data_IF_879509702731
#
_entry.id   IF_879509702731
#
_cell.length_a   1.000
_cell.length_b   1.000
_cell.length_c   1.000
_cell.angle_alpha   90.00
_cell.angle_beta   90.00
_cell.angle_gamma   90.00
#
_symmetry.space_group_name_H-M   'P 1'
#
loop_
_entity.id
_entity.type
_entity.pdbx_description
1 polymer ?
#
# COMPACT_ATOMS: atom_id res chain seq x y z
N UNK A 1 -19.22 -4.87 18.04
CA UNK A 1 -19.43 -3.07 17.95
C UNK A 1 -17.89 -2.94 17.64
N UNK A 2 -17.26 -2.68 16.42
CA UNK A 2 -16.07 -1.72 16.90
C UNK A 2 -16.13 -0.17 17.13
N UNK A 3 -15.59 -0.05 17.92
CA UNK A 3 -15.74 1.09 18.32
C UNK A 3 -15.01 2.52 17.36
N UNK A 4 -15.83 3.19 17.06
CA UNK A 4 -15.21 4.64 15.81
C UNK A 4 -14.46 4.90 16.94
N UNK A 5 -12.93 5.16 16.36
CA UNK A 5 -11.89 5.67 16.31
C UNK A 5 -12.20 7.47 16.28
N UNK A 6 -12.24 8.26 17.36
CA UNK A 6 -12.48 9.16 17.29
C UNK A 6 -11.71 10.79 17.75
N UNK A 7 -11.46 11.75 17.26
CA UNK A 7 -10.85 12.81 17.96
C UNK A 7 -10.72 12.42 19.50
N UNK A 8 -11.27 12.91 20.01
CA UNK A 8 -11.74 12.84 21.61
C UNK A 8 -10.92 11.32 21.82
N UNK A 9 -11.54 10.07 21.41
CA UNK A 9 -11.20 9.16 22.42
C UNK A 9 -9.58 8.95 22.09
N UNK A 10 -8.81 9.34 20.62
CA UNK A 10 -7.12 9.56 20.95
C UNK A 10 -6.82 10.85 22.00
N UNK A 11 -7.20 11.69 22.00
CA UNK A 11 -7.17 13.06 22.98
C UNK A 11 -7.03 11.85 24.77
N UNK A 12 -8.07 11.31 24.52
CA UNK A 12 -8.45 10.73 26.10
C UNK A 12 -6.66 10.06 26.07
N UNK A 13 -6.58 8.72 24.89
CA UNK A 13 -5.81 7.64 24.80
C UNK A 13 -4.24 8.50 24.99
N UNK A 14 -4.07 9.53 24.23
CA UNK A 14 -2.87 10.36 24.48
C UNK A 14 -2.53 10.85 25.70
N UNK A 15 -3.67 11.14 26.43
CA UNK A 15 -3.48 11.79 27.46
C UNK A 15 -2.96 10.71 29.03
N UNK A 16 -3.53 9.81 28.83
CA UNK A 16 -3.48 8.44 29.49
C UNK A 16 -1.99 7.88 29.87
N UNK A 17 -1.34 8.10 28.38
CA UNK A 17 0.06 7.74 28.08
C UNK A 17 1.10 8.82 28.27
N UNK A 18 0.70 10.02 28.13
CA UNK A 18 2.08 11.23 28.26
C UNK A 18 1.43 11.76 29.58
N UNK A 19 0.28 12.11 29.92
CA UNK A 19 0.09 12.63 31.35
C UNK A 19 -0.05 14.46 30.44
N UNK A 20 -0.58 14.72 29.34
CA UNK A 20 -0.63 15.75 28.65
C UNK A 20 -1.17 15.91 27.92
N UNK A 21 -2.14 16.75 27.20
CA UNK A 21 -3.23 16.81 25.88
C UNK A 21 -2.24 16.71 24.65
N UNK A 22 -3.05 16.01 23.28
CA UNK A 22 -2.07 16.86 22.16
C UNK A 22 -2.71 17.68 21.86
N UNK A 23 -1.75 18.53 20.50
CA UNK A 23 -1.95 19.59 20.09
C UNK A 23 -3.26 19.02 18.90
N UNK A 24 -3.01 17.93 18.50
CA UNK A 24 -3.32 17.58 17.14
C UNK A 24 -3.87 16.63 17.16
N UNK A 25 -4.70 15.91 16.55
CA UNK A 25 -5.62 14.38 15.97
C UNK A 25 -5.21 14.36 14.21
N UNK A 26 -4.73 13.07 14.09
CA UNK A 26 -4.27 12.96 12.54
C UNK A 26 -5.23 11.40 12.61
N UNK A 27 -5.28 11.01 11.08
CA UNK A 27 -5.41 9.79 10.21
C UNK A 27 -4.53 10.02 9.37
N UNK A 28 -4.48 8.46 8.88
CA UNK A 28 -3.71 8.53 7.55
C UNK A 28 -3.98 6.87 7.26
N UNK A 29 -4.74 6.67 6.10
CA UNK A 29 -5.11 5.30 5.45
C UNK A 29 -4.10 4.43 5.12
N UNK A 30 -4.95 3.32 4.63
CA UNK A 30 -4.11 2.56 3.98
C UNK A 30 -4.78 2.62 2.81
N UNK A 31 -4.08 1.19 1.66
CA UNK A 31 -4.86 0.99 0.32
C UNK A 31 -5.03 -0.21 -0.18
N UNK A 32 -5.63 -0.46 -1.19
CA UNK A 32 -5.86 -1.11 -1.76
C UNK A 32 -5.24 -0.87 -3.18
N UNK A 33 -4.46 -2.06 -4.18
CA UNK A 33 -4.34 -1.34 -5.60
C UNK A 33 -5.66 -2.31 -6.40
N UNK A 34 -6.44 -1.62 -6.83
CA UNK A 34 -7.54 -1.82 -8.06
C UNK A 34 -6.75 -3.25 -9.03
N UNK A 35 -5.73 -2.60 -9.76
CA UNK A 35 -5.15 -2.95 -11.00
C UNK A 35 -3.77 -2.43 -11.28
N UNK A 36 -2.42 -2.99 -11.67
CA UNK A 36 -1.48 -2.41 -12.15
C UNK A 36 -0.57 -2.77 -10.76
N UNK A 37 -0.29 -3.87 -10.30
CA UNK A 37 0.44 -4.70 -9.08
C UNK A 37 1.72 -5.03 -9.95
N UNK A 38 2.98 -4.58 -9.30
CA UNK A 38 4.06 -4.53 -9.70
C UNK A 38 4.69 -3.80 -10.66
N UNK A 39 3.75 -2.66 -10.69
CA UNK A 39 4.52 -2.05 -12.47
C UNK A 39 5.07 -0.67 -11.65
N UNK A 40 4.89 -0.14 -10.49
CA UNK A 40 5.28 1.21 -10.20
C UNK A 40 7.22 1.10 -10.02
N UNK A 41 8.06 0.01 -10.33
CA UNK A 41 8.97 0.24 -10.03
C UNK A 41 9.39 -0.79 -11.60
N UNK A 42 8.78 -0.22 -12.37
CA UNK A 42 9.12 -1.04 -13.79
C UNK A 42 8.14 -0.10 -14.83
N UNK A 43 8.27 1.63 -14.10
CA UNK A 43 7.81 2.30 -15.15
C UNK A 43 6.30 2.40 -15.57
N UNK A 44 5.48 1.65 -14.85
CA UNK A 44 3.57 1.52 -15.53
C UNK A 44 3.16 2.06 -14.41
N UNK A 45 1.97 1.96 -15.25
CA UNK A 45 0.40 2.68 -14.08
C UNK A 45 0.21 2.04 -13.01
N UNK A 46 0.14 2.29 -11.95
CA UNK A 46 -1.24 1.88 -11.13
C UNK A 46 -2.50 2.45 -10.64
N UNK A 47 -3.26 2.13 -10.26
CA UNK A 47 -4.81 2.37 -10.14
C UNK A 47 -5.09 1.95 -8.52
N UNK A 48 -4.33 2.91 -7.02
CA UNK A 48 -4.68 2.46 -6.33
C UNK A 48 -5.52 3.66 -5.78
N UNK A 49 -6.59 2.69 -4.45
CA UNK A 49 -7.19 3.98 -3.63
C UNK A 49 -6.86 3.53 -2.12
N UNK A 50 -6.88 4.91 -1.75
CA UNK A 50 -6.67 4.92 -0.26
C UNK A 50 -8.01 4.20 0.76
N UNK A 51 -8.32 4.09 1.41
CA UNK A 51 -9.31 3.15 2.70
C UNK A 51 -9.27 3.65 3.79
N UNK A 52 -10.64 3.81 4.39
CA UNK A 52 -10.88 3.91 5.48
C UNK A 52 -10.44 2.99 6.45
N UNK A 53 -9.44 1.59 6.53
CA UNK A 53 -8.75 1.54 7.91
C UNK A 53 -7.22 2.12 7.21
N UNK A 54 -6.51 2.33 8.50
CA UNK A 54 -5.38 3.18 8.69
C UNK A 54 -4.68 3.60 9.99
N UNK A 55 -4.27 4.18 9.69
CA UNK A 55 -3.15 4.62 11.19
C UNK A 55 -3.67 5.51 11.83
N UNK A 56 -4.18 6.26 13.13
CA UNK A 56 -4.40 6.87 14.17
C UNK A 56 -3.68 7.93 14.82
N UNK A 57 -3.36 8.92 14.71
CA UNK A 57 -1.72 9.12 15.62
C UNK A 57 -3.00 10.44 16.80
N UNK A 58 -2.01 11.05 17.59
CA UNK A 58 -2.30 12.08 18.67
C UNK A 58 -0.73 12.94 18.66
N UNK A 59 -0.59 13.88 18.42
CA UNK A 59 0.77 14.51 18.84
C UNK A 59 0.54 15.66 19.88
N UNK A 60 2.01 15.99 19.90
CA UNK A 60 2.07 17.13 20.67
C UNK A 60 3.85 17.59 20.67
N UNK A 61 3.91 19.12 20.47
CA UNK A 61 4.78 19.74 20.58
C UNK A 61 5.69 20.06 21.59
N UNK A 62 6.93 19.26 21.55
CA UNK A 62 7.67 19.86 23.28
C UNK A 62 8.52 20.80 23.02
N UNK A 63 9.30 21.13 24.29
CA UNK A 63 10.30 22.37 24.73
C UNK A 63 11.59 21.70 24.40
N UNK A 64 12.20 20.23 24.84
CA UNK A 64 13.17 19.89 24.78
C UNK A 64 13.17 18.94 23.14
N UNK A 65 14.37 17.94 23.60
CA UNK A 65 14.67 17.36 22.15
C UNK A 65 14.50 15.72 21.92
N UNK A 66 13.61 15.40 22.77
CA UNK A 66 13.32 14.33 22.92
C UNK A 66 11.98 14.14 22.38
N UNK A 67 12.67 12.65 21.55
CA UNK A 67 11.07 11.96 20.44
C UNK A 67 10.50 11.33 21.48
N UNK A 68 9.19 11.22 21.65
CA UNK A 68 8.65 9.83 22.91
C UNK A 68 7.54 9.39 22.06
N UNK A 69 7.56 7.95 21.50
CA UNK A 69 6.43 7.36 20.93
C UNK A 69 6.25 6.37 21.55
N UNK A 70 5.00 5.94 21.51
CA UNK A 70 4.01 5.11 22.27
C UNK A 70 2.87 4.34 21.15
N UNK A 71 2.64 3.38 20.76
CA UNK A 71 1.66 2.44 20.06
C UNK A 71 0.96 1.87 21.01
N UNK A 72 -0.34 2.41 20.55
CA UNK A 72 -1.92 1.55 21.26
C UNK A 72 -1.78 0.01 20.50
N UNK A 73 -0.98 -0.49 19.57
CA UNK A 73 -0.43 -1.49 18.88
C UNK A 73 0.09 -2.92 20.11
N UNK A 74 0.86 -1.73 19.85
CA UNK A 74 2.06 -2.17 21.02
C UNK A 74 2.28 -1.91 22.54
N UNK A 75 1.48 -2.51 23.15
CA UNK A 75 1.89 -1.33 24.66
C UNK A 75 2.77 -2.14 25.39
N UNK A 76 2.56 -3.33 25.25
CA UNK A 76 3.84 -3.97 25.92
C UNK A 76 5.05 -3.26 25.84
N UNK A 77 5.15 -2.37 24.92
CA UNK A 77 6.91 -1.74 24.21
C UNK A 77 6.97 -0.66 25.29
N UNK A 78 5.72 0.07 25.86
CA UNK A 78 6.06 1.30 26.61
C UNK A 78 6.11 2.07 25.65
N UNK A 79 6.57 3.61 26.12
CA UNK A 79 7.35 4.59 25.66
C UNK A 79 8.74 4.33 24.98
N UNK A 80 9.27 4.58 23.88
CA UNK A 80 10.19 4.26 23.67
C UNK A 80 10.92 6.18 23.29
N UNK A 81 11.78 6.23 23.35
CA UNK A 81 12.14 7.62 23.69
C UNK A 81 13.63 7.66 22.47
N UNK A 82 13.52 8.60 21.90
CA UNK A 82 15.07 8.62 20.76
C UNK A 82 15.45 10.36 20.80
N UNK A 83 16.19 10.78 21.32
CA UNK A 83 16.94 11.92 20.95
C UNK A 83 16.80 12.53 19.39
N UNK A 84 16.25 13.68 19.53
CA UNK A 84 15.93 13.85 18.14
C UNK A 84 16.89 14.56 17.07
N UNK A 85 18.51 14.60 17.69
CA UNK A 85 19.72 14.19 17.00
C UNK A 85 20.32 13.10 16.72
N UNK A 86 19.85 12.16 16.87
CA UNK A 86 20.24 10.75 16.53
C UNK A 86 19.17 10.13 16.10
N UNK A 87 18.89 10.52 14.60
CA UNK A 87 17.83 9.47 13.73
C UNK A 87 18.44 8.86 12.56
N UNK A 88 19.36 7.67 13.33
CA UNK A 88 20.02 6.80 12.74
C UNK A 88 19.01 5.12 13.12
N UNK A 89 18.82 4.39 12.34
CA UNK A 89 18.20 2.98 12.62
C UNK A 89 18.64 2.42 13.37
N UNK A 90 18.31 1.58 14.22
CA UNK A 90 18.38 0.49 15.27
C UNK A 90 17.56 -0.03 15.69
N UNK A 91 17.85 -1.69 15.46
CA UNK A 91 16.79 -3.11 15.43
C UNK A 91 16.14 -2.67 16.48
N UNK A 92 16.31 -2.48 17.45
CA UNK A 92 15.42 -2.25 18.80
C UNK A 92 14.67 -1.29 18.90
N UNK A 93 14.91 -0.56 17.97
CA UNK A 93 13.66 0.45 17.60
C UNK A 93 12.75 0.31 16.99
N UNK A 94 12.52 -0.73 16.40
CA UNK A 94 11.37 -2.19 15.71
C UNK A 94 10.89 -0.75 14.89
N UNK A 95 9.23 -0.89 15.07
CA UNK A 95 8.37 0.14 14.16
C UNK A 95 8.82 1.65 14.19
N UNK A 96 9.36 1.83 15.25
CA UNK A 96 9.78 3.67 15.51
C UNK A 96 11.10 3.81 14.77
N UNK A 97 12.11 2.79 14.04
CA UNK A 97 12.70 3.36 12.51
C UNK A 97 11.81 3.70 11.44
N UNK A 98 10.55 3.64 11.22
CA UNK A 98 9.60 4.51 10.32
C UNK A 98 9.49 6.25 10.74
N UNK A 99 8.74 6.72 11.47
CA UNK A 99 9.08 7.50 12.44
C UNK A 99 10.19 8.49 12.01
N UNK A 100 11.60 7.65 12.46
CA UNK A 100 12.66 8.38 12.79
C UNK A 100 13.73 8.61 11.39
N UNK A 101 13.20 7.72 10.08
CA UNK A 101 13.59 8.06 9.08
C UNK A 101 12.83 8.81 8.20
N UNK A 102 11.72 9.29 8.39
CA UNK A 102 10.62 10.46 7.75
C UNK A 102 11.44 11.73 8.71
N UNK A 103 11.38 11.80 9.95
CA UNK A 103 12.00 13.00 10.20
C UNK A 103 13.41 13.12 10.44
N UNK A 104 14.36 12.08 9.44
CA UNK A 104 15.83 12.48 9.27
C UNK A 104 16.06 13.03 7.81
N UNK A 105 15.06 12.56 6.77
CA UNK A 105 14.67 12.68 5.53
C UNK A 105 14.60 14.14 5.57
N UNK A 106 13.29 14.45 6.28
CA UNK A 106 12.94 16.03 6.37
C UNK A 106 14.15 16.98 6.86
N UNK A 107 14.41 16.92 7.80
CA UNK A 107 15.66 17.30 8.31
C UNK A 107 17.01 17.25 6.99
N UNK A 108 17.49 16.87 6.54
CA UNK A 108 17.92 16.87 5.11
C UNK A 108 17.59 17.30 3.62
N UNK A 109 15.83 17.65 3.98
CA UNK A 109 15.14 18.42 3.04
C UNK A 109 15.04 19.99 3.15
N UNK A 110 16.35 19.86 4.17
CA UNK A 110 16.23 21.15 4.85
C UNK A 110 14.75 22.02 5.95
N UNK A 111 14.22 20.88 6.28
CA UNK A 111 13.08 21.27 6.79
C UNK A 111 13.29 21.56 8.81
N UNK A 112 12.92 22.97 9.41
CA UNK A 112 13.44 22.83 10.75
C UNK A 112 12.51 22.09 11.68
N UNK A 113 12.92 20.92 12.37
CA UNK A 113 12.61 20.69 13.40
C UNK A 113 13.23 20.52 14.19
N UNK A 114 12.96 21.88 15.10
CA UNK A 114 13.49 22.42 16.54
C UNK A 114 13.67 22.07 17.69
N UNK A 115 12.89 20.50 17.54
CA UNK A 115 12.33 20.31 19.31
C UNK A 115 11.51 18.94 19.08
N UNK A 116 11.51 18.34 20.23
CA UNK A 116 10.72 16.99 20.37
C UNK A 116 9.50 17.04 20.49
N UNK A 117 8.64 15.61 20.14
CA UNK A 117 7.50 15.35 19.85
C UNK A 117 6.71 14.21 20.90
N UNK A 118 5.92 14.16 21.39
CA UNK A 118 5.10 12.99 21.76
C UNK A 118 4.20 12.66 20.68
N UNK A 119 3.98 11.31 20.34
CA UNK A 119 3.86 10.74 19.57
C UNK A 119 2.66 9.75 19.87
N UNK A 120 0.89 9.32 19.45
CA UNK A 120 0.53 8.31 20.32
C UNK A 120 0.28 7.97 18.75
N UNK A 121 0.45 6.52 18.22
CA UNK A 121 0.00 6.07 17.12
C UNK A 121 -0.87 4.66 17.38
N UNK A 122 -2.13 4.57 17.11
CA UNK A 122 -2.96 3.45 16.51
C UNK A 122 -3.14 2.94 14.95
N UNK A 123 -2.93 1.33 14.84
CA UNK A 123 -3.56 1.18 13.70
C UNK A 123 -4.90 0.57 13.17
N UNK A 124 -6.16 0.16 12.77
CA UNK A 124 -6.66 -0.78 12.50
C UNK A 124 -6.63 -1.65 10.94
N UNK A 125 -5.35 -0.81 10.11
CA UNK A 125 -4.95 -2.04 9.37
C UNK A 125 -4.79 -3.41 9.93
N UNK A 126 -5.16 -4.63 9.73
CA UNK A 126 -5.00 -5.96 10.33
C UNK A 126 -3.35 -5.96 10.10
N UNK A 127 -2.71 -6.56 10.73
CA UNK A 127 -1.28 -7.28 10.87
C UNK A 127 -0.74 -7.56 9.46
N UNK A 128 0.12 -7.60 9.09
CA UNK A 128 0.80 -8.35 8.05
C UNK A 128 -0.67 -8.65 6.73
N UNK A 129 -1.09 -7.63 6.59
CA UNK A 129 -2.31 -7.56 5.44
C UNK A 129 -1.66 -7.29 4.17
N UNK A 130 -0.77 -6.69 4.15
CA UNK A 130 -0.25 -5.72 2.91
C UNK A 130 -1.13 -4.96 2.69
N UNK A 131 -1.73 -4.26 3.23
CA UNK A 131 -2.34 -3.19 2.80
C UNK A 131 -1.83 -1.49 2.97
N UNK A 132 -0.17 -1.64 3.27
CA UNK A 132 0.35 -0.49 3.28
C UNK A 132 0.57 0.60 5.03
N UNK A 133 0.49 -0.51 5.76
CA UNK A 133 0.56 -0.03 7.01
C UNK A 133 1.73 1.28 7.26
N UNK A 134 3.21 0.32 6.64
CA UNK A 134 4.32 1.42 6.63
C UNK A 134 4.37 2.34 6.38
N UNK A 135 3.81 2.72 4.56
CA UNK A 135 3.27 3.91 4.41
C UNK A 135 2.20 4.98 5.04
N UNK A 136 1.45 4.24 5.26
CA UNK A 136 0.61 4.88 6.32
C UNK A 136 1.00 5.97 7.27
N UNK A 137 2.22 4.80 7.77
CA UNK A 137 2.57 5.62 9.24
C UNK A 137 3.63 6.61 8.89
N UNK A 138 4.39 6.48 8.08
CA UNK A 138 5.12 7.60 7.38
C UNK A 138 5.02 8.66 6.71
N UNK A 139 3.55 8.47 6.17
CA UNK A 139 2.93 9.68 5.89
C UNK A 139 2.22 10.23 7.11
N UNK A 140 1.67 9.39 8.07
CA UNK A 140 1.31 10.30 9.65
C UNK A 140 2.38 10.92 10.17
N UNK A 141 3.54 10.62 10.27
CA UNK A 141 4.77 11.49 10.79
C UNK A 141 4.85 12.82 9.99
N UNK A 142 4.73 12.58 8.56
CA UNK A 142 4.95 13.56 7.57
C UNK A 142 4.20 14.88 8.18
N UNK A 143 2.69 14.64 8.24
CA UNK A 143 1.76 15.20 8.28
C UNK A 143 1.64 15.77 9.56
N UNK A 144 1.93 15.07 10.43
CA UNK A 144 2.54 15.73 12.05
C UNK A 144 3.02 16.52 12.06
N UNK A 145 4.74 16.19 11.59
CA UNK A 145 5.79 17.64 11.60
C UNK A 145 5.21 18.74 10.97
N UNK A 146 4.50 18.28 9.91
CA UNK A 146 4.09 19.63 9.05
C UNK A 146 3.18 20.23 9.72
N UNK A 147 2.38 19.97 10.76
CA UNK A 147 1.11 20.75 11.77
C UNK A 147 2.09 20.98 13.06
N UNK A 148 2.88 20.61 13.58
CA UNK A 148 3.46 21.00 14.81
C UNK A 148 4.50 22.25 14.66
N UNK A 149 5.38 21.78 13.16
CA UNK A 149 6.20 23.02 13.22
C UNK A 149 5.86 23.72 12.17
N UNK A 150 5.05 24.04 11.36
CA UNK A 150 4.47 25.19 11.14
C UNK A 150 5.08 24.96 9.50
N UNK A 151 5.59 23.71 8.80
CA UNK A 151 6.03 23.15 7.63
C UNK A 151 5.29 23.37 6.55
N UNK A 152 5.75 24.21 5.66
CA UNK A 152 4.95 24.55 4.07
C UNK A 152 5.54 23.18 3.41
N UNK A 153 5.01 21.92 3.44
CA UNK A 153 5.31 20.75 2.72
C UNK A 153 4.51 20.43 1.38
N UNK A 154 4.63 20.63 0.32
CA UNK A 154 4.15 19.85 -0.60
C UNK A 154 3.85 18.45 -0.39
N UNK A 155 2.52 17.87 -0.72
CA UNK A 155 2.37 16.73 -0.53
C UNK A 155 2.80 15.00 -1.45
N UNK A 156 3.19 16.13 -2.18
CA UNK A 156 3.94 15.30 -3.39
C UNK A 156 5.76 14.52 -2.92
N UNK A 157 6.41 15.83 -2.37
CA UNK A 157 7.57 15.82 -1.60
C UNK A 157 7.58 15.14 -0.35
N UNK A 158 6.51 15.20 0.59
CA UNK A 158 6.24 13.73 1.79
C UNK A 158 6.10 12.64 0.86
N UNK A 159 5.83 12.46 -0.24
CA UNK A 159 5.00 10.82 -0.53
C UNK A 159 6.89 10.82 -1.00
N UNK A 160 7.63 10.97 -1.51
CA UNK A 160 9.23 11.29 -2.08
C UNK A 160 10.04 11.31 -0.62
N UNK A 161 9.76 11.27 0.13
CA UNK A 161 9.99 11.13 1.73
C UNK A 161 9.91 10.05 2.48
N UNK A 162 8.76 9.67 2.01
CA UNK A 162 8.07 8.25 2.61
C UNK A 162 8.84 6.75 2.10
N UNK A 163 8.66 7.29 0.64
CA UNK A 163 9.56 6.27 -0.10
C UNK A 163 11.11 6.33 -0.13
N UNK A 164 11.76 7.16 0.12
CA UNK A 164 13.00 7.17 0.20
C UNK A 164 13.08 6.62 2.10
N UNK A 165 12.57 6.87 2.94
CA UNK A 165 11.99 6.12 4.09
C UNK A 165 12.70 4.61 3.85
N UNK A 166 11.49 4.11 3.24
CA UNK A 166 11.48 2.96 3.25
C UNK A 166 12.72 2.43 2.25
N UNK A 167 13.06 2.85 1.39
CA UNK A 167 14.24 2.17 0.37
C UNK A 167 15.91 2.33 0.82
N UNK A 168 16.19 3.72 2.00
CA UNK A 168 17.20 4.07 2.05
C UNK A 168 17.49 3.80 3.66
N UNK A 169 16.16 4.11 4.29
CA UNK A 169 16.40 3.82 5.51
C UNK A 169 15.81 2.41 6.58
N UNK A 170 14.77 1.79 5.79
CA UNK A 170 14.51 0.40 6.10
C UNK A 170 15.25 -0.07 5.24
N UNK A 171 15.66 -0.04 4.21
CA UNK A 171 16.12 -1.33 3.29
C UNK A 171 15.10 -2.34 2.22
N UNK A 172 14.05 -1.63 2.10
CA UNK A 172 13.14 -2.15 1.16
C UNK A 172 13.23 -1.49 0.00
N UNK A 173 13.55 -2.18 -1.12
CA UNK A 173 13.56 -1.32 -2.61
C UNK A 173 12.13 -1.24 -3.02
N UNK A 174 11.14 -1.01 -2.68
CA UNK A 174 9.42 -0.26 -2.74
C UNK A 174 9.57 0.23 -4.14
N UNK A 175 8.44 0.36 -4.63
CA UNK A 175 8.18 1.82 -5.88
C UNK A 175 7.39 2.76 -4.83
N UNK A 176 7.02 4.11 -5.38
CA UNK A 176 6.15 4.66 -5.05
C UNK A 176 4.56 4.67 -4.36
N UNK A 177 3.69 3.67 -5.19
CA UNK A 177 2.56 3.18 -4.87
C UNK A 177 1.93 3.56 -3.80
N UNK A 178 2.36 3.33 -2.71
CA UNK A 178 1.86 2.73 -1.38
C UNK A 178 1.84 4.39 -0.98
N UNK A 179 3.05 5.54 -0.50
CA UNK A 179 3.19 6.96 -0.60
C UNK A 179 1.80 7.49 -1.02
N UNK A 180 2.29 7.27 -2.51
CA UNK A 180 1.35 8.23 -3.43
C UNK A 180 0.02 7.98 -3.22
N UNK A 181 -0.62 7.00 -3.02
CA UNK A 181 -2.04 6.69 -2.48
C UNK A 181 -2.35 7.07 -1.43
N UNK A 182 -1.52 6.92 -0.50
CA UNK A 182 -1.93 7.18 1.37
C UNK A 182 -1.81 8.55 1.40
N UNK A 183 -1.12 9.47 0.52
CA UNK A 183 -0.98 11.07 0.96
C UNK A 183 -1.97 11.36 -0.06
N UNK A 184 -2.10 11.55 -1.59
CA UNK A 184 -2.92 11.63 -2.53
C UNK A 184 -4.14 11.55 -2.57
N UNK A 185 -4.77 10.34 -1.74
CA UNK A 185 -6.03 9.69 -2.27
C UNK A 185 -7.17 11.16 -1.93
N UNK A 186 -8.16 10.55 -2.57
CA UNK A 186 -9.20 11.95 -2.59
C UNK A 186 -10.69 10.54 -2.25
N UNK A 187 -12.00 11.22 -1.38
CA UNK A 187 -13.07 10.86 -1.01
C UNK A 187 -13.67 10.04 -2.62
N UNK A 188 -13.79 8.88 -2.33
CA UNK A 188 -14.86 8.25 -3.64
C UNK A 188 -14.24 8.13 -4.78
N UNK A 189 -13.09 8.56 -5.14
CA UNK A 189 -11.97 8.47 -6.02
C UNK A 189 -10.70 7.52 -5.84
N UNK A 190 -10.69 6.40 -7.13
CA UNK A 190 -9.07 6.35 -7.50
C UNK A 190 -8.16 6.47 -7.75
N UNK A 191 -6.90 6.52 -7.46
CA UNK A 191 -5.73 7.19 -8.60
C UNK A 191 -5.25 6.69 -10.02
N UNK A 192 -5.40 7.13 -10.84
CA UNK A 192 -4.51 6.36 -12.17
C UNK A 192 -3.37 7.41 -11.79
N UNK A 193 -2.30 6.66 -12.02
CA UNK A 193 -0.75 7.15 -11.87
C UNK A 193 0.06 6.89 -12.90
N UNK A 194 0.67 7.33 -13.56
CA UNK A 194 1.95 7.16 -14.00
C UNK A 194 2.82 7.15 -13.10
N UNK A 195 3.96 5.72 -13.26
CA UNK A 195 5.27 6.02 -12.41
C UNK A 195 6.03 6.38 -12.83
N UNK A 196 6.14 6.48 -14.12
CA UNK A 196 7.44 7.60 -14.73
C UNK A 196 7.58 9.16 -14.58
N UNK A 197 6.09 9.56 -14.91
CA UNK A 197 6.18 11.17 -14.92
C UNK A 197 5.60 11.26 -13.63
N UNK A 198 5.07 10.81 -12.88
CA UNK A 198 4.18 11.23 -11.36
C UNK A 198 2.67 11.99 -12.05
N UNK A 199 2.56 12.07 -13.36
CA UNK A 199 1.41 12.40 -13.34
C UNK A 199 0.23 11.87 -13.38
N UNK A 200 -0.64 12.12 -12.87
CA UNK A 200 -1.99 11.54 -12.23
C UNK A 200 -3.40 12.44 -12.50
N UNK A 201 -4.46 11.47 -12.30
CA UNK A 201 -5.86 11.43 -12.34
C UNK A 201 -6.45 10.87 -11.47
N UNK A 202 -7.40 11.77 -10.56
CA UNK A 202 -8.54 11.10 -9.81
C UNK A 202 -9.88 10.48 -10.67
N UNK A 203 -9.65 9.21 -10.50
CA UNK A 203 -11.29 8.77 -11.08
C UNK A 203 -12.18 8.96 -10.38
N UNK A 204 -13.36 8.62 -10.71
CA UNK A 204 -14.60 8.95 -9.88
C UNK A 204 -14.84 6.92 -9.85
N UNK A 205 -14.64 6.50 -8.73
CA UNK A 205 -15.04 4.89 -8.54
C UNK A 205 -16.83 4.52 -8.29
N UNK A 206 -17.36 4.59 -9.55
CA UNK A 206 -18.47 4.21 -9.94
C UNK A 206 -18.75 2.70 -9.56
N UNK A 207 -18.94 2.18 -8.78
CA UNK A 207 -19.42 0.53 -8.89
C UNK A 207 -20.96 0.17 -8.67
N UNK A 208 -21.67 1.02 -8.95
CA UNK A 208 -23.44 1.36 -8.50
C UNK A 208 -23.80 -0.54 -7.57
N UNK A 209 -24.26 -1.26 -7.69
CA UNK A 209 -25.08 -2.19 -6.86
C UNK A 209 -23.35 -2.90 -6.17
N UNK A 210 -22.15 -3.19 -6.78
CA UNK A 210 -21.09 -3.91 -6.11
C UNK A 210 -20.12 -2.90 -5.22
N UNK A 211 -19.41 -3.60 -4.52
CA UNK A 211 -18.88 -3.06 -3.14
C UNK A 211 -17.32 -4.09 -3.67
N UNK A 212 -16.17 -3.45 -3.07
CA UNK A 212 -14.89 -4.13 -3.40
C UNK A 212 -14.70 -4.86 -1.80
N UNK A 213 -14.51 -6.30 -1.57
CA UNK A 213 -14.21 -6.99 -0.28
C UNK A 213 -12.80 -7.35 -0.48
N UNK A 214 -12.33 -6.85 0.53
CA UNK A 214 -11.01 -7.00 0.89
C UNK A 214 -10.90 -8.66 1.59
N UNK A 215 -10.22 -9.26 1.43
CA UNK A 215 -10.11 -10.71 1.85
C UNK A 215 -8.56 -10.93 2.24
N UNK A 216 -8.79 -10.95 3.40
CA UNK A 216 -7.40 -11.06 3.93
C UNK A 216 -6.68 -12.85 4.59
N UNK A 217 -5.76 -13.35 3.85
CA UNK A 217 -5.26 -14.68 3.92
C UNK A 217 -4.57 -14.94 5.92
N UNK A 218 -4.76 -13.49 6.38
CA UNK A 218 -4.06 -13.88 7.86
C UNK A 218 -2.49 -14.44 7.95
N UNK A 219 -2.44 -15.25 6.41
CA UNK A 219 -0.95 -15.66 6.76
C UNK A 219 0.16 -14.37 7.07
N UNK A 220 1.17 -15.00 8.05
CA UNK A 220 2.12 -14.70 8.51
C UNK A 220 3.22 -14.12 7.33
N UNK A 221 3.85 -13.23 7.18
CA UNK A 221 4.64 -12.73 6.05
C UNK A 221 5.68 -13.02 6.60
N UNK A 222 6.44 -14.13 6.56
CA UNK A 222 8.04 -14.60 6.92
C UNK A 222 8.81 -13.80 4.78
N UNK A 223 10.11 -13.65 5.01
CA UNK A 223 10.81 -13.18 3.97
C UNK A 223 10.24 -12.67 2.58
N UNK A 224 8.98 -11.82 2.79
CA UNK A 224 8.23 -11.09 1.73
C UNK A 224 8.88 -10.36 1.15
N UNK A 225 10.06 -9.06 2.15
CA UNK A 225 10.94 -8.65 1.59
C UNK A 225 11.83 -9.10 0.56
N UNK A 226 12.62 -10.12 1.00
CA UNK A 226 13.34 -10.52 0.15
C UNK A 226 13.00 -11.19 -0.58
N UNK A 227 11.83 -11.05 -1.38
CA UNK A 227 10.96 -12.14 -2.57
C UNK A 227 10.97 -11.06 -3.35
N UNK A 228 10.51 -9.56 -2.47
CA UNK A 228 9.92 -8.62 -3.67
C UNK A 228 11.29 -8.23 -4.27
N UNK A 229 12.19 -8.07 -3.23
CA UNK A 229 13.33 -7.45 -3.71
C UNK A 229 13.91 -8.37 -5.24
N UNK A 230 14.19 -9.25 -4.92
CA UNK A 230 14.36 -10.68 -6.31
C UNK A 230 13.69 -10.38 -7.40
N UNK A 231 12.12 -10.04 -7.19
CA UNK A 231 11.18 -9.43 -8.26
C UNK A 231 11.96 -8.53 -9.21
N UNK A 232 12.06 -7.56 -8.34
CA UNK A 232 12.91 -6.51 -8.25
C UNK A 232 13.71 -6.01 -9.25
N UNK A 233 14.95 -7.24 -8.42
CA UNK A 233 16.23 -7.36 -9.43
C UNK A 233 16.45 -8.26 -10.64
N UNK A 234 14.96 -9.46 -10.82
CA UNK A 234 14.65 -9.94 -11.86
C UNK A 234 14.20 -8.86 -13.09
N UNK A 235 13.44 -7.96 -13.23
CA UNK A 235 12.86 -7.18 -14.01
C UNK A 235 13.85 -5.97 -14.53
N UNK A 236 14.95 -6.04 -13.45
CA UNK A 236 16.18 -4.81 -13.77
C UNK A 236 17.08 -5.29 -14.47
N UNK A 237 17.72 -6.83 -14.28
CA UNK A 237 18.98 -7.34 -15.32
C UNK A 237 17.54 -7.66 -16.50
N UNK A 238 16.09 -7.51 -16.58
CA UNK A 238 15.82 -7.93 -17.78
C UNK A 238 15.57 -6.91 -18.71
N UNK A 239 15.46 -5.54 -18.05
CA UNK A 239 15.64 -4.34 -18.84
C UNK A 239 17.06 -4.11 -19.44
N UNK A 240 17.97 -4.49 -18.81
CA UNK A 240 19.65 -4.25 -19.13
C UNK A 240 19.96 -4.86 -20.31
N UNK A 241 19.62 -6.67 -20.02
CA UNK A 241 19.51 -7.35 -21.03
C UNK A 241 18.98 -6.97 -22.70
N UNK A 242 17.66 -6.62 -22.85
CA UNK A 242 16.57 -5.70 -23.57
C UNK A 242 17.68 -4.26 -24.09
N UNK A 243 18.43 -3.68 -23.29
CA UNK A 243 19.06 -2.62 -23.97
C UNK A 243 20.12 -2.76 -24.25
N UNK A 244 20.22 -3.87 -24.87
CA UNK A 244 21.50 -4.27 -26.22
C UNK A 244 21.12 -4.11 -27.65
N UNK A 245 19.50 -3.72 -27.41
CA UNK A 245 19.02 -3.58 -28.93
C UNK A 245 17.80 -2.62 -28.71
N UNK A 246 17.31 -2.25 -27.49
CA UNK A 246 16.08 -0.77 -28.02
C UNK A 246 16.66 0.05 -26.83
N UNK A 247 16.18 1.38 -26.75
CA UNK A 247 16.38 2.55 -25.79
C UNK A 247 14.94 2.64 -25.32
N UNK A 248 15.46 1.92 -24.04
CA UNK A 248 14.40 2.02 -22.80
C UNK A 248 14.68 2.03 -21.79
N UNK A 249 14.59 2.56 -20.26
CA UNK A 249 14.98 2.83 -19.13
C UNK A 249 13.69 1.92 -18.32
N UNK A 250 12.56 1.21 -19.28
CA UNK A 250 11.43 0.87 -17.96
C UNK A 250 10.30 -0.30 -18.98
N UNK A 251 10.43 -1.19 -18.02
CA UNK A 251 9.46 -2.07 -18.45
C UNK A 251 8.54 -1.93 -19.05
N UNK A 252 8.01 -0.50 -18.40
CA UNK A 252 6.40 0.58 -18.66
C UNK A 252 6.42 0.86 -20.09
N UNK A 253 7.51 1.40 -20.85
CA UNK A 253 8.06 1.91 -22.15
C UNK A 253 7.41 0.70 -23.30
N UNK A 254 7.33 -0.41 -23.20
CA UNK A 254 7.13 -1.25 -23.79
C UNK A 254 5.43 -1.64 -24.20
N UNK A 255 5.38 -2.01 -25.57
CA UNK A 255 4.05 -2.81 -25.35
C UNK A 255 4.27 -4.38 -26.00
N UNK A 256 3.00 -5.20 -26.29
CA UNK A 256 3.32 -6.41 -26.16
C UNK A 256 4.16 -6.73 -27.73
N UNK A 257 3.92 -6.33 -28.22
CA UNK A 257 4.56 -6.28 -29.79
C UNK A 257 6.07 -6.34 -29.63
N UNK A 258 5.89 -5.44 -28.94
CA UNK A 258 7.82 -4.76 -29.03
C UNK A 258 8.73 -5.88 -27.90
N UNK A 259 7.78 -5.71 -26.96
CA UNK A 259 8.22 -6.95 -26.01
C UNK A 259 8.47 -8.28 -26.73
N UNK A 260 7.35 -8.79 -27.50
CA UNK A 260 7.34 -9.68 -28.13
C UNK A 260 8.61 -10.12 -28.93
N UNK A 261 9.16 -9.21 -29.93
CA UNK A 261 9.89 -9.21 -31.19
C UNK A 261 11.02 -9.30 -30.53
N UNK A 262 11.36 -8.50 -28.84
CA UNK A 262 12.62 -8.58 -28.35
C UNK A 262 12.91 -9.41 -27.10
N UNK A 263 11.96 -10.44 -26.89
CA UNK A 263 12.35 -10.99 -25.05
C UNK A 263 13.04 -11.89 -25.64
N UNK A 264 13.91 -12.52 -27.18
CA UNK A 264 15.01 -13.62 -27.19
C UNK A 264 16.11 -12.81 -26.70
N UNK A 265 16.56 -11.43 -26.28
CA UNK A 265 17.71 -10.81 -25.74
C UNK A 265 17.89 -11.04 -24.10
N UNK A 266 16.21 -11.78 -23.23
CA UNK A 266 16.45 -11.43 -22.22
C UNK A 266 16.99 -13.39 -22.10
N UNK A 267 17.65 -13.80 -21.38
CA UNK A 267 19.05 -14.91 -21.24
C UNK A 267 17.98 -15.69 -20.14
N UNK A 268 17.34 -15.38 -19.59
CA UNK A 268 16.47 -16.54 -18.30
C UNK A 268 14.89 -16.45 -18.71
N UNK A 269 14.03 -17.67 -18.30
CA UNK A 269 13.15 -18.01 -18.46
C UNK A 269 12.28 -17.18 -17.41
N UNK A 270 12.58 -16.99 -16.13
CA UNK A 270 12.28 -16.68 -14.91
C UNK A 270 11.82 -15.35 -15.60
N UNK A 271 12.83 -14.25 -16.10
CA UNK A 271 13.07 -13.04 -16.08
C UNK A 271 11.96 -12.89 -17.45
N UNK A 272 12.31 -13.52 -18.39
CA UNK A 272 11.22 -13.50 -19.66
C UNK A 272 9.64 -13.32 -18.80
N UNK A 273 9.19 -14.17 -18.21
CA UNK A 273 7.96 -14.44 -17.79
C UNK A 273 7.51 -12.92 -16.48
N UNK A 274 8.69 -12.27 -15.91
CA UNK A 274 8.81 -11.18 -14.98
C UNK A 274 8.14 -9.63 -15.71
N UNK A 275 9.34 -9.92 -16.84
CA UNK A 275 9.30 -9.06 -17.87
C UNK A 275 7.74 -8.84 -18.57
N UNK A 276 7.41 -10.44 -18.91
CA UNK A 276 6.13 -10.30 -19.73
C UNK A 276 4.70 -9.94 -18.84
N UNK A 277 4.63 -10.23 -17.60
CA UNK A 277 3.82 -9.69 -16.49
C UNK A 277 4.06 -8.16 -16.60
N UNK A 278 4.91 -7.55 -16.11
CA UNK A 278 5.00 -6.15 -16.05
C UNK A 278 4.81 -5.24 -17.28
N UNK A 279 5.14 -5.75 -18.37
CA UNK A 279 4.43 -5.32 -19.83
C UNK A 279 2.83 -4.76 -20.15
N UNK A 280 2.47 -6.66 -19.55
CA UNK A 280 0.93 -6.65 -19.84
C UNK A 280 0.39 -6.16 -18.98
N UNK A 281 0.07 -6.10 -17.45
CA UNK A 281 0.21 -5.39 -16.26
C UNK A 281 -0.34 -3.87 -16.79
N UNK A 282 0.34 -3.47 -16.91
CA UNK A 282 0.80 -2.32 -17.32
C UNK A 282 -0.52 -1.62 -18.54
N UNK A 283 -0.30 -3.00 -19.61
CA UNK A 283 -1.76 -2.43 -20.42
C UNK A 283 -2.82 -2.55 -19.99
N UNK A 284 -2.78 -3.75 -19.00
CA UNK A 284 -4.28 -4.01 -18.26
C UNK A 284 -4.98 -2.46 -17.28
N UNK A 285 -3.74 -1.97 -17.21
CA UNK A 285 -4.11 -0.91 -16.28
C UNK A 285 -4.48 0.08 -17.11
N UNK A 286 -4.21 0.26 -18.31
CA UNK A 286 -4.94 1.11 -18.99
C UNK A 286 -5.93 1.09 -19.47
N UNK A 287 -6.44 -0.15 -20.22
CA UNK A 287 -7.26 -0.53 -20.29
C UNK A 287 -8.52 -1.06 -19.15
N UNK A 288 -8.21 -1.02 -17.85
CA UNK A 288 -9.04 -0.94 -16.66
C UNK A 288 -9.56 0.23 -16.46
N UNK A 289 -8.83 1.47 -16.35
CA UNK A 289 -8.87 2.66 -16.90
C UNK A 289 -9.96 3.05 -17.49
N UNK A 290 -10.23 2.45 -18.92
CA UNK A 290 -11.11 3.16 -19.95
C UNK A 290 -12.74 2.11 -19.70
N UNK A 291 -12.55 0.97 -19.04
CA UNK A 291 -13.53 0.13 -18.64
C UNK A 291 -14.51 0.75 -17.28
N UNK A 292 -13.64 1.23 -16.59
CA UNK A 292 -14.36 2.09 -15.16
C UNK A 292 -14.80 3.29 -15.45
N UNK A 293 -14.16 4.36 -16.55
CA UNK A 293 -14.76 5.60 -17.35
C UNK A 293 -15.84 5.01 -17.73
N UNK A 294 -15.95 4.12 -18.81
CA UNK A 294 -17.22 3.84 -19.66
C UNK A 294 -18.68 2.74 -18.72
N UNK A 295 -17.76 3.01 -17.31
CA UNK A 295 -19.30 2.00 -16.78
C UNK A 295 -19.24 0.83 -17.16
N UNK A 296 -17.93 -0.32 -17.49
CA UNK A 296 -18.04 -1.43 -18.20
C UNK A 296 -17.66 -2.26 -17.06
N UNK A 297 -18.19 -2.89 -15.80
CA UNK A 297 -17.46 -2.90 -14.85
C UNK A 297 -17.77 -4.65 -14.98
N UNK A 298 -18.09 -5.23 -15.69
CA UNK A 298 -18.02 -6.90 -16.12
C UNK A 298 -16.12 -6.62 -16.96
N UNK A 299 -16.18 -5.79 -17.82
CA UNK A 299 -14.70 -6.00 -18.45
C UNK A 299 -13.57 -5.55 -17.42
N UNK A 300 -13.50 -4.48 -16.60
CA UNK A 300 -12.79 -4.26 -15.31
C UNK A 300 -12.54 -5.23 -14.17
N UNK A 301 -13.83 -6.10 -14.29
CA UNK A 301 -13.65 -7.59 -13.48
C UNK A 301 -12.78 -8.68 -14.19
N UNK A 302 -13.07 -8.89 -15.43
CA UNK A 302 -12.02 -9.60 -16.57
C UNK A 302 -11.11 -9.16 -16.47
N UNK A 303 -10.54 -8.00 -16.63
CA UNK A 303 -9.07 -7.29 -16.19
C UNK A 303 -8.71 -7.48 -14.89
N UNK A 304 -9.28 -7.63 -14.03
CA UNK A 304 -8.73 -8.35 -12.57
C UNK A 304 -8.31 -9.16 -12.28
N UNK A 305 -9.22 -10.72 -13.23
CA UNK A 305 -9.00 -12.09 -13.03
C UNK A 305 -7.69 -12.16 -14.01
N UNK A 306 -7.33 -11.64 -14.82
CA UNK A 306 -6.49 -11.70 -15.66
C UNK A 306 -5.08 -11.00 -15.41
N UNK A 307 -5.12 -10.46 -14.47
CA UNK A 307 -4.32 -9.65 -13.60
C UNK A 307 -3.86 -11.03 -12.20
N UNK A 308 -4.77 -11.45 -11.73
CA UNK A 308 -4.36 -12.17 -11.26
C UNK A 308 -3.45 -13.72 -11.50
N UNK A 309 -4.08 -13.97 -12.92
CA UNK A 309 -3.62 -15.16 -13.60
C UNK A 309 -2.29 -15.17 -13.85
N UNK A 310 -1.89 -13.48 -14.41
CA UNK A 310 -0.81 -12.85 -14.66
C UNK A 310 0.38 -13.36 -13.63
N UNK A 311 -0.13 -12.87 -12.27
CA UNK A 311 1.01 -12.72 -11.10
C UNK A 311 0.90 -14.19 -10.34
N UNK A 312 0.33 -15.06 -10.64
CA UNK A 312 0.08 -16.34 -10.41
C UNK A 312 1.08 -16.80 -10.90
N UNK A 313 0.89 -17.06 -12.48
CA UNK A 313 1.79 -17.87 -13.41
C UNK A 313 3.28 -17.32 -14.08
N UNK A 314 2.98 -15.60 -14.42
CA UNK A 314 4.29 -14.93 -14.74
C UNK A 314 5.08 -14.01 -13.49
N UNK A 315 5.01 -13.84 -12.52
CA UNK A 315 5.16 -13.28 -11.67
C UNK A 315 5.75 -14.15 -10.49
N UNK A 316 4.63 -15.21 -10.37
CA UNK A 316 4.59 -16.05 -9.08
C UNK A 316 4.96 -15.17 -7.63
N UNK A 317 3.94 -14.87 -7.56
CA UNK A 317 3.78 -13.91 -6.35
C UNK A 317 2.48 -14.15 -5.53
N UNK A 318 1.82 -14.96 -6.05
CA UNK A 318 0.30 -15.24 -4.92
C UNK A 318 0.61 -16.36 -4.03
N UNK A 319 0.61 -17.85 -4.28
CA UNK A 319 0.74 -19.07 -3.39
C UNK A 319 -0.63 -19.72 -2.95
N UNK A 320 -0.59 -20.60 -2.27
CA UNK A 320 -1.55 -21.68 -1.75
C UNK A 320 -3.14 -20.45 -1.52
N UNK A 321 -2.88 -19.52 -0.87
CA UNK A 321 -3.78 -19.04 0.04
C UNK A 321 -4.40 -17.60 -0.76
N UNK A 322 -3.69 -16.88 -1.30
CA UNK A 322 -4.13 -16.14 -2.34
C UNK A 322 -4.89 -16.50 -3.27
N UNK A 323 -4.18 -17.61 -3.88
CA UNK A 323 -4.83 -18.24 -5.07
C UNK A 323 -6.41 -19.10 -4.68
N UNK A 324 -6.43 -20.07 -3.51
CA UNK A 324 -7.90 -20.02 -3.09
C UNK A 324 -8.46 -19.10 -2.44
N UNK A 325 -7.98 -18.19 -2.04
CA UNK A 325 -9.22 -17.22 -2.20
C UNK A 325 -9.94 -16.62 -3.56
N UNK A 326 -8.96 -16.41 -4.15
CA UNK A 326 -9.42 -15.58 -5.56
C UNK A 326 -9.80 -16.77 -6.27
N UNK A 327 -9.38 -18.00 -6.67
CA UNK A 327 -10.14 -19.22 -7.78
C UNK A 327 -11.62 -19.20 -6.98
N UNK A 328 -11.94 -19.29 -5.51
CA UNK A 328 -12.81 -19.45 -4.94
C UNK A 328 -13.93 -18.30 -4.77
N UNK A 329 -13.56 -16.94 -5.12
CA UNK A 329 -13.98 -16.01 -5.58
C UNK A 329 -14.79 -15.61 -7.02
N UNK A 330 -13.98 -16.06 -8.02
CA UNK A 330 -14.60 -16.30 -9.38
C UNK A 330 -15.66 -17.36 -9.18
N UNK A 331 -15.97 -18.42 -8.57
CA UNK A 331 -16.97 -19.40 -8.74
C UNK A 331 -18.37 -18.52 -7.88
N UNK A 332 -17.62 -17.73 -6.86
CA UNK A 332 -19.13 -16.97 -6.74
C UNK A 332 -20.06 -16.12 -7.56
N UNK A 333 -21.63 -16.25 -7.45
CA UNK A 333 -22.50 -15.99 -7.84
C UNK A 333 -22.58 -13.82 -7.38
N UNK A 334 -22.34 -13.52 -8.25
CA UNK A 334 -22.66 -11.83 -8.07
C UNK A 334 -21.08 -11.18 -7.83
N UNK A 335 -20.25 -11.87 -8.42
CA UNK A 335 -18.62 -11.52 -8.37
C UNK A 335 -18.31 -11.37 -9.64
N UNK A 336 -18.12 -10.07 -9.96
CA UNK A 336 -17.07 -9.52 -11.41
C UNK A 336 -16.06 -9.73 -11.29
N UNK A 337 -14.97 -9.65 -10.75
CA UNK A 337 -13.91 -10.46 -10.71
C UNK A 337 -12.94 -9.97 -9.26
N UNK A 338 -11.93 -10.94 -9.40
CA UNK A 338 -11.05 -11.20 -8.10
C UNK A 338 -9.77 -10.97 -8.30
N UNK A 339 -8.75 -10.63 -7.32
CA UNK A 339 -7.57 -10.87 -7.51
C UNK A 339 -6.72 -10.27 -6.69
N UNK A 340 -4.91 -10.37 -5.93
CA UNK A 340 -4.68 -10.02 -4.96
C UNK A 340 -4.11 -8.56 -5.15
N UNK A 341 -4.01 -7.60 -4.20
CA UNK A 341 -3.47 -6.84 -4.10
C UNK A 341 -2.50 -6.48 -3.32
N UNK A 342 -1.51 -5.63 -3.58
CA UNK A 342 -0.23 -5.05 -3.21
C UNK A 342 0.84 -6.10 -2.96
N UNK A 343 1.89 -6.25 -2.67
CA UNK A 343 3.34 -7.31 -2.63
C UNK A 343 2.81 -8.56 -3.39
N UNK A 344 1.94 -9.51 -2.72
CA UNK A 344 1.57 -10.87 -2.80
C UNK A 344 2.14 -11.50 -1.33
N UNK A 345 2.53 -12.45 -1.61
CA UNK A 345 2.99 -13.53 -0.61
C UNK A 345 2.25 -13.48 -0.01
N UNK A 346 1.46 -13.61 0.36
CA UNK A 346 0.44 -13.47 1.62
C UNK A 346 -0.17 -11.98 1.47
N UNK A 347 -0.73 -11.73 2.41
CA UNK A 347 -1.57 -10.44 2.68
C UNK A 347 -2.98 -10.81 2.15
N UNK A 348 -3.14 -9.72 1.23
CA UNK A 348 -4.65 -9.75 0.58
C UNK A 348 -5.43 -9.43 -0.67
N UNK A 349 -6.60 -10.33 -0.93
CA UNK A 349 -7.25 -10.03 -2.52
C UNK A 349 -7.98 -9.09 -1.85
N UNK A 350 -8.71 -8.69 -3.04
CA UNK A 350 -9.86 -7.89 -3.66
C UNK A 350 -10.89 -8.60 -4.59
N UNK A 351 -12.16 -8.74 -4.52
CA UNK A 351 -13.37 -9.07 -5.16
C UNK A 351 -13.85 -8.16 -5.25
N UNK A 352 -14.81 -7.81 -6.17
CA UNK A 352 -15.81 -7.03 -6.97
C UNK A 352 -17.04 -7.78 -6.96
N UNK A 353 -18.13 -7.40 -5.56
CA UNK A 353 -18.95 -8.38 -5.56
C UNK A 353 -20.21 -7.54 -5.32
N UNK A 354 -21.73 -7.99 -6.02
CA UNK A 354 -22.52 -7.02 -5.65
C UNK A 354 -23.33 -7.18 -4.01
N UNK A 355 -23.40 -6.00 -3.68
CA UNK A 355 -23.73 -5.73 -1.83
C UNK A 355 -24.88 -7.05 -1.68
N UNK A 356 -25.62 -7.11 -2.43
CA UNK A 356 -26.56 -8.18 -1.93
C UNK A 356 -26.02 -9.45 -1.66
N UNK A 357 -24.73 -9.92 -2.26
CA UNK A 357 -24.32 -11.27 -2.64
C UNK A 357 -22.73 -11.43 -1.69
N UNK A 358 -22.90 -10.24 -0.91
CA UNK A 358 -21.67 -10.16 0.17
C UNK A 358 -21.82 -11.66 1.36
N UNK A 359 -22.81 -11.49 2.07
CA UNK A 359 -22.50 -12.48 2.96
C UNK A 359 -22.36 -13.58 2.65
N UNK A 360 -23.03 -14.02 1.50
CA UNK A 360 -23.02 -15.59 0.81
C UNK A 360 -21.80 -15.84 0.26
N UNK A 361 -21.07 -14.83 0.05
CA UNK A 361 -19.39 -14.77 -0.57
C UNK A 361 -18.43 -15.40 0.54
N UNK A 362 -18.68 -13.89 1.70
CA UNK A 362 -17.89 -14.48 2.68
C UNK A 362 -17.93 -15.72 3.30
N UNK A 363 -19.35 -16.61 3.67
CA UNK A 363 -19.38 -17.87 3.91
C UNK A 363 -18.72 -18.65 2.90
N UNK A 364 -18.74 -18.61 1.68
CA UNK A 364 -18.78 -19.70 0.96
C UNK A 364 -16.71 -19.36 0.87
N UNK A 365 -16.64 -18.57 0.20
CA UNK A 365 -14.91 -18.15 0.61
C UNK A 365 -13.99 -18.65 2.02
N UNK A 366 -14.89 -18.24 2.78
CA UNK A 366 -14.37 -18.15 4.26
C UNK A 366 -14.33 -20.03 4.60
N UNK A 367 -15.65 -20.45 4.20
CA UNK A 367 -15.47 -22.14 4.28
C UNK A 367 -14.23 -22.83 3.59
N UNK A 368 -14.60 -22.52 2.11
CA UNK A 368 -13.58 -22.83 1.37
C UNK A 368 -11.89 -23.15 1.63
N UNK A 369 -11.82 -21.65 2.29
CA UNK A 369 -10.20 -21.11 2.71
C UNK A 369 -9.93 -21.94 4.04
N UNK A 370 -10.75 -21.95 4.79
CA UNK A 370 -10.48 -22.85 6.30
C UNK A 370 -10.10 -24.58 5.29
N UNK A 371 -10.98 -25.16 4.84
CA UNK A 371 -11.08 -26.44 4.36
C UNK A 371 -9.34 -26.53 3.90
N UNK A 372 -9.01 -25.65 2.95
CA UNK A 372 -7.76 -26.26 2.13
C UNK A 372 -6.54 -25.33 2.61
N UNK A 373 -6.37 -24.16 3.45
CA UNK A 373 -5.55 -23.75 4.05
C UNK A 373 -5.50 -24.19 5.74
N UNK A 374 -6.36 -24.33 6.40
CA UNK A 374 -6.45 -24.96 8.04
C UNK A 374 -6.76 -23.99 9.04
N UNK A 375 -6.87 -22.25 8.43
CA UNK A 375 -7.70 -21.21 9.36
C UNK A 375 -8.41 -20.29 8.48
N UNK A 376 -8.66 -19.50 9.32
CA UNK A 376 -9.96 -18.59 8.65
C UNK A 376 -9.22 -17.14 8.11
N UNK A 377 -10.09 -16.70 6.76
CA UNK A 377 -9.48 -15.58 6.25
C UNK A 377 -10.31 -14.23 7.23
N UNK A 378 -10.22 -13.42 6.79
CA UNK A 378 -10.77 -11.73 7.58
C UNK A 378 -11.57 -11.41 6.26
N UNK A 379 -12.35 -10.68 6.57
CA UNK A 379 -12.79 -10.02 5.24
C UNK A 379 -13.15 -8.61 5.32
N UNK A 380 -13.20 -7.40 4.64
CA UNK A 380 -13.71 -6.05 5.15
C UNK A 380 -14.27 -4.98 3.78
N UNK A 381 -15.06 -4.52 4.17
CA UNK A 381 -15.67 -4.00 2.82
C UNK A 381 -15.12 -2.98 2.56
N UNK A 382 -14.26 -2.60 1.52
CA UNK A 382 -13.24 -1.47 1.50
C UNK A 382 -13.96 -0.03 1.15
N UNK A 383 -13.86 0.91 2.26
CA UNK A 383 -14.53 2.84 1.85
C UNK A 383 -13.48 2.73 1.10
N UNK A 384 -13.72 3.82 0.35
CA UNK A 384 -12.69 4.81 -0.66
C UNK A 384 -12.25 6.38 0.60
N UNK A 385 -11.63 6.48 1.00
CA UNK A 385 -11.19 7.82 2.12
C UNK A 385 -10.06 8.69 1.37
N UNK A 386 -10.49 9.84 1.92
CA UNK A 386 -9.38 10.95 1.68
C UNK A 386 -8.10 10.29 2.27
N UNK A 387 -7.09 11.11 1.85
CA UNK A 387 -5.46 10.86 2.30
C UNK A 387 -5.15 10.89 3.28
N UNK A 388 -3.89 11.36 3.99
CA UNK A 388 -3.56 11.28 5.14
C UNK A 388 -3.61 13.08 5.71
N UNK A 389 -4.49 13.06 6.62
CA UNK A 389 -4.55 14.23 6.99
C UNK A 389 -4.57 14.77 8.79
N UNK A 390 -4.83 16.25 8.76
CA UNK A 390 -5.96 16.70 9.89
C UNK A 390 -7.12 16.32 10.33
N UNK A 391 -7.79 15.78 11.54
CA UNK A 391 -9.03 15.08 12.19
C UNK A 391 -9.61 16.25 12.96
N UNK A 392 -9.00 16.77 14.13
CA UNK A 392 -9.04 18.18 14.39
C UNK A 392 -10.09 19.03 13.59
#
# INVERSE_FOLDING_TARGET
MTTSITSQSLQEKFQAVFGEKADHTFFSPGRINLIGEHTDYNGGHVFPAAITLGTYGAARKREDKVLRFFSGNFEDKGIIEVPLENLHFEKEHNWTNYPKGVLHFLQEAGHIIDSGMDIYVYGNIPNGSGLSSSASLELLIGVIAEKLYDLHLDRLDLVKIGKQTENHFIGVNSGIMDQFAIGMGADQRAIYLDTNTLEYDLVPLDLKDNVVVIMNTNKRRELADSKYNERRSECETAVSELQEKLDIQTLGELDLWSFDAYSYLIKDENRIKRARHAVLENQRTLQARKALEAGDLEGFGRLMNASHVSLEHDYEVTGLELDTLVHTAWEQEGVLGARMTGAGFGGCAIALVNKDKVEAFKEAVGNRYEEVVGYAPSFYIAEVAAGTRVLD
#
